data_IF_851306018295
#
_entry.id   IF_851306018295
#
_cell.length_a   1.000
_cell.length_b   1.000
_cell.length_c   1.000
_cell.angle_alpha   90.00
_cell.angle_beta   90.00
_cell.angle_gamma   90.00
#
_symmetry.space_group_name_H-M   'P 1'
#
loop_
_entity.id
_entity.type
_entity.pdbx_description
1 polymer ?
#
# COMPACT_ATOMS: atom_id res chain seq x y z
N UNK A 1 -9.39 -11.51 -11.91
CA UNK A 1 -9.09 -10.15 -11.07
C UNK A 1 -9.39 -9.39 -12.21
N UNK A 2 -10.51 -8.53 -12.35
CA UNK A 2 -10.97 -7.99 -13.83
C UNK A 2 -10.53 -6.43 -13.32
N UNK A 3 -10.16 -6.00 -14.64
CA UNK A 3 -9.55 -4.49 -14.18
C UNK A 3 -10.08 -3.49 -13.77
N UNK A 4 -11.47 -3.65 -12.91
CA UNK A 4 -12.39 -2.41 -12.44
C UNK A 4 -12.03 -2.72 -11.14
N UNK A 5 -11.60 -4.15 -11.02
CA UNK A 5 -11.05 -4.05 -9.27
C UNK A 5 -9.83 -3.37 -9.33
N UNK A 6 -9.20 -3.35 -10.34
CA UNK A 6 -7.62 -2.86 -10.58
C UNK A 6 -7.86 -1.25 -9.93
N UNK A 7 -8.13 -0.81 -11.07
CA UNK A 7 -8.22 0.39 -11.22
C UNK A 7 -9.15 1.35 -9.46
N UNK A 8 -9.81 0.30 -9.29
CA UNK A 8 -10.52 1.09 -7.61
C UNK A 8 -9.70 0.71 -6.53
N UNK A 9 -9.00 -0.79 -6.55
CA UNK A 9 -8.78 -0.87 -5.53
C UNK A 9 -6.93 0.31 -5.24
N UNK A 10 -6.33 0.61 -6.47
CA UNK A 10 -5.36 1.62 -6.94
C UNK A 10 -5.84 2.89 -6.62
N UNK A 11 -6.89 3.32 -7.02
CA UNK A 11 -7.70 4.80 -6.30
C UNK A 11 -7.80 4.83 -4.91
N UNK A 12 -8.44 3.84 -4.07
CA UNK A 12 -8.25 3.59 -2.37
C UNK A 12 -6.88 4.09 -1.95
N UNK A 13 -5.91 3.39 -2.94
CA UNK A 13 -4.48 3.42 -2.23
C UNK A 13 -4.22 4.83 -2.32
N UNK A 14 -4.02 5.73 -3.57
CA UNK A 14 -3.78 6.88 -3.72
C UNK A 14 -4.31 8.13 -2.88
N UNK A 15 -5.71 7.40 -2.41
CA UNK A 15 -6.63 8.29 -1.39
C UNK A 15 -6.06 7.88 0.08
N UNK A 16 -4.70 7.44 0.04
CA UNK A 16 -4.12 6.74 1.52
C UNK A 16 -4.70 5.32 2.35
N UNK A 17 -5.54 4.98 1.44
CA UNK A 17 -6.34 3.71 2.59
C UNK A 17 -5.77 2.62 2.40
N UNK A 18 -5.41 2.15 4.01
CA UNK A 18 -4.78 1.44 4.08
C UNK A 18 -4.62 -0.33 3.59
N UNK A 19 -3.62 -0.78 3.36
CA UNK A 19 -3.38 -1.61 2.20
C UNK A 19 -4.35 -3.10 3.25
N UNK A 20 -4.40 -2.75 4.30
CA UNK A 20 -4.95 -3.91 5.22
C UNK A 20 -6.40 -4.20 4.88
N UNK A 21 -6.97 -2.20 5.06
CA UNK A 21 -8.30 -2.51 4.70
C UNK A 21 -8.76 -2.90 3.34
N UNK A 22 -8.06 -2.61 2.18
CA UNK A 22 -7.94 -3.10 1.37
C UNK A 22 -8.28 -4.50 0.87
N UNK A 23 -7.64 -5.19 1.22
CA UNK A 23 -7.00 -6.82 1.85
C UNK A 23 -8.56 -7.50 2.01
N UNK A 24 -8.97 -6.71 3.71
CA UNK A 24 -10.43 -7.33 3.79
C UNK A 24 -11.71 -7.07 2.70
N UNK A 25 -11.66 -5.88 2.44
CA UNK A 25 -12.73 -5.46 1.22
C UNK A 25 -12.52 -6.70 0.42
N UNK A 26 -11.64 -6.59 -0.42
CA UNK A 26 -11.42 -7.90 -1.50
C UNK A 26 -11.45 -8.74 -1.03
N UNK A 27 -11.82 -9.55 0.13
CA UNK A 27 -11.38 -10.71 0.97
C UNK A 27 -10.20 -11.64 0.28
N UNK A 28 -9.22 -10.95 0.22
CA UNK A 28 -7.89 -11.34 -0.02
C UNK A 28 -6.74 -12.19 0.82
N UNK A 29 -7.11 -13.74 0.87
CA UNK A 29 -6.61 -14.30 2.17
C UNK A 29 -4.95 -14.26 2.36
N UNK A 30 -4.67 -13.57 1.57
CA UNK A 30 -2.55 -12.82 1.32
C UNK A 30 -3.02 -11.42 1.40
N UNK A 31 -1.64 -10.74 2.06
CA UNK A 31 -1.75 -9.15 1.55
C UNK A 31 -0.70 -9.70 0.83
N UNK A 32 0.19 -10.50 -0.22
CA UNK A 32 0.91 -10.19 -1.61
C UNK A 32 0.04 -9.99 -2.32
N UNK A 33 -1.09 -11.05 -2.30
CA UNK A 33 -2.11 -10.54 -3.71
C UNK A 33 -2.72 -8.83 -3.54
N UNK A 34 -2.71 -8.41 -2.24
CA UNK A 34 -3.08 -6.98 -2.34
C UNK A 34 -1.60 -6.10 -2.73
N UNK A 35 -0.61 -6.50 -2.14
CA UNK A 35 0.47 -5.74 -2.79
C UNK A 35 0.85 -5.98 -4.15
N UNK A 36 -0.30 -6.10 -5.06
CA UNK A 36 -0.04 -5.73 -6.48
C UNK A 36 -0.44 -4.86 -6.91
N UNK A 37 -1.03 -3.67 -6.22
CA UNK A 37 -1.69 -2.58 -6.43
C UNK A 37 -0.68 -1.35 -5.67
N UNK A 38 0.57 -1.85 -5.03
CA UNK A 38 1.29 -0.65 -4.50
C UNK A 38 2.41 -0.45 -5.20
N UNK A 39 2.07 1.05 -5.77
CA UNK A 39 3.44 1.07 -6.61
C UNK A 39 4.44 2.19 -5.84
N UNK A 40 5.51 1.57 -5.43
CA UNK A 40 6.75 1.99 -4.23
C UNK A 40 7.48 2.71 -5.63
N UNK A 41 7.38 4.00 -5.54
CA UNK A 41 9.13 4.46 -6.40
C UNK A 41 9.90 4.27 -5.36
N UNK A 42 11.37 4.27 -5.74
CA UNK A 42 12.76 4.26 -5.21
C UNK A 42 12.87 5.56 -3.92
N UNK A 43 12.41 6.56 -4.45
CA UNK A 43 12.03 8.00 -4.10
C UNK A 43 11.17 7.94 -2.61
N UNK A 44 10.39 7.24 -2.57
CA UNK A 44 9.16 7.23 -1.35
C UNK A 44 9.87 6.29 -0.60
N UNK A 45 10.90 5.45 -0.99
CA UNK A 45 11.82 4.26 0.01
C UNK A 45 12.86 4.96 0.99
N UNK A 46 13.55 5.72 0.11
CA UNK A 46 14.54 7.13 0.28
C UNK A 46 14.22 7.74 1.67
N UNK A 47 12.81 8.14 1.32
CA UNK A 47 12.42 9.25 2.34
C UNK A 47 11.79 8.77 3.42
N UNK A 48 12.10 7.14 3.90
CA UNK A 48 11.48 6.68 5.11
C UNK A 48 12.54 6.93 6.04
N UNK A 49 12.19 7.96 6.90
CA UNK A 49 13.49 7.83 8.44
C UNK A 49 12.82 6.44 9.09
N UNK A 50 13.93 5.95 9.70
CA UNK A 50 13.96 4.87 10.90
C UNK A 50 13.24 6.08 12.09
N UNK A 51 12.85 5.27 12.72
CA UNK A 51 11.88 5.72 14.10
C UNK A 51 13.29 5.74 15.33
N UNK A 52 14.47 4.94 14.83
CA UNK A 52 15.44 5.31 15.87
C UNK A 52 16.72 6.90 15.49
N UNK A 53 16.43 6.98 14.20
CA UNK A 53 17.19 8.10 13.65
C UNK A 53 16.10 9.22 14.54
N UNK A 54 14.98 9.21 14.64
CA UNK A 54 14.20 10.25 14.96
C UNK A 54 14.07 10.62 16.72
N UNK A 55 14.51 9.21 17.24
CA UNK A 55 14.85 9.36 18.71
C UNK A 55 16.23 9.89 18.99
N UNK A 56 16.93 10.17 18.42
CA UNK A 56 18.48 10.34 18.71
C UNK A 56 18.65 11.90 18.70
N UNK A 57 17.93 13.08 18.14
CA UNK A 57 17.76 14.23 17.80
C UNK A 57 17.26 14.66 18.92
#
# INVERSE_FOLDING_TARGET
MDFQSHCFATHLLEQGTQTVILQKMFGHKSIRTTARYIHISNDAISKVVSPADAVLQ
#
